data_IF_227868834770
#
_entry.id   IF_227868834770
#
_cell.length_a   1.000
_cell.length_b   1.000
_cell.length_c   1.000
_cell.angle_alpha   90.00
_cell.angle_beta   90.00
_cell.angle_gamma   90.00
#
_symmetry.space_group_name_H-M   'P 1'
#
loop_
_entity.id
_entity.type
_entity.pdbx_description
1 polymer ?
#
# COMPACT_ATOMS: atom_id res chain seq x y z
N UNK A 1 -12.49 -14.57 31.69
CA UNK A 1 -13.34 -12.90 30.20
C UNK A 1 -12.11 -13.37 29.07
N UNK A 2 -12.71 -13.60 27.70
CA UNK A 2 -11.62 -13.70 26.69
C UNK A 2 -11.66 -12.16 26.64
N UNK A 3 -10.44 -11.78 26.30
CA UNK A 3 -10.42 -9.88 25.55
C UNK A 3 -11.26 -10.02 24.76
N UNK A 4 -12.72 -9.08 24.86
CA UNK A 4 -13.18 -9.66 23.14
C UNK A 4 -11.67 -8.14 22.42
N UNK A 5 -11.65 -9.01 21.74
CA UNK A 5 -10.38 -8.12 20.07
C UNK A 5 -11.01 -6.92 20.15
N UNK A 6 -10.42 -5.99 19.93
CA UNK A 6 -10.73 -4.81 19.92
C UNK A 6 -10.24 -4.08 18.15
N UNK A 7 -11.21 -4.34 17.45
CA UNK A 7 -10.81 -4.29 16.10
C UNK A 7 -10.30 -2.79 16.06
N UNK A 8 -9.34 -2.29 15.41
CA UNK A 8 -8.71 -1.07 15.43
C UNK A 8 -10.19 0.20 14.95
N UNK A 9 -10.29 1.27 15.58
CA UNK A 9 -11.64 2.35 14.90
C UNK A 9 -11.28 2.06 13.27
N UNK A 10 -12.39 2.11 12.63
CA UNK A 10 -12.27 2.43 11.44
C UNK A 10 -11.88 3.71 10.89
N UNK A 11 -12.16 4.73 11.74
CA UNK A 11 -11.63 5.94 11.45
C UNK A 11 -10.15 5.82 11.34
N UNK A 12 -9.45 5.13 12.04
CA UNK A 12 -7.79 5.30 11.26
C UNK A 12 -7.93 4.86 10.16
N UNK A 13 -7.97 3.77 10.03
CA UNK A 13 -7.98 2.87 8.58
C UNK A 13 -8.31 3.34 8.08
N UNK A 14 -9.65 4.09 7.44
CA UNK A 14 -10.20 5.13 6.77
C UNK A 14 -9.03 6.44 6.37
N UNK A 15 -8.63 7.07 7.74
CA UNK A 15 -7.85 8.09 7.62
C UNK A 15 -6.69 7.77 6.87
N UNK A 16 -6.08 6.68 6.81
CA UNK A 16 -4.61 6.08 6.18
C UNK A 16 -5.13 6.17 4.40
N UNK A 17 -5.92 5.58 4.32
CA UNK A 17 -6.46 4.93 2.99
C UNK A 17 -7.00 6.03 2.06
N UNK A 18 -7.33 7.40 2.80
CA UNK A 18 -7.78 8.47 2.21
C UNK A 18 -6.70 9.37 1.55
N UNK A 19 -5.49 9.05 1.96
CA UNK A 19 -4.29 9.61 1.72
C UNK A 19 -3.63 9.36 0.20
N UNK A 20 -4.33 7.78 0.13
CA UNK A 20 -3.62 7.17 -0.49
C UNK A 20 -4.17 7.12 -2.19
N UNK A 21 -5.42 6.80 -1.71
CA UNK A 21 -6.69 6.64 -2.58
C UNK A 21 -8.22 6.65 -1.87
N UNK A 22 -8.92 6.97 -2.95
CA UNK A 22 -10.01 7.90 -2.48
C UNK A 22 -11.27 6.46 -2.82
N UNK A 23 -11.89 5.64 -1.42
CA UNK A 23 -13.31 4.44 -1.44
C UNK A 23 -14.31 5.21 -0.84
N UNK A 24 -15.37 4.97 -1.94
CA UNK A 24 -16.61 5.72 -1.67
C UNK A 24 -16.64 4.13 -0.83
N UNK A 25 -16.62 3.33 -0.71
CA UNK A 25 -16.70 2.38 0.31
C UNK A 25 -16.52 2.55 1.47
N UNK A 26 -15.80 2.72 1.22
CA UNK A 26 -14.71 2.93 2.83
C UNK A 26 -15.75 4.08 3.52
N UNK A 27 -16.26 5.45 2.84
CA UNK A 27 -16.59 6.61 3.08
C UNK A 27 -18.32 5.92 3.88
N UNK A 28 -18.67 4.85 3.07
CA UNK A 28 -20.25 4.25 3.45
C UNK A 28 -20.22 3.97 4.80
N UNK A 29 -18.89 2.78 4.75
CA UNK A 29 -18.47 2.11 6.12
C UNK A 29 -17.72 2.95 6.91
N UNK A 30 -17.34 4.38 6.98
CA UNK A 30 -17.49 5.11 7.92
C UNK A 30 -18.62 5.64 8.21
N UNK A 31 -19.37 6.26 7.91
CA UNK A 31 -20.88 6.94 7.79
C UNK A 31 -21.51 5.68 8.63
N UNK A 32 -21.07 4.02 8.18
CA UNK A 32 -21.93 3.24 8.82
C UNK A 32 -21.58 2.88 10.65
N UNK A 33 -20.07 3.22 11.13
CA UNK A 33 -19.72 2.94 12.17
C UNK A 33 -21.24 3.36 13.34
N UNK A 34 -21.53 4.07 13.30
CA UNK A 34 -22.74 4.28 13.96
C UNK A 34 -24.14 3.39 14.81
N UNK A 35 -23.30 1.82 13.71
CA UNK A 35 -24.43 0.86 14.25
C UNK A 35 -23.85 -0.66 14.04
N UNK A 36 -23.87 -1.34 15.27
CA UNK A 36 -23.00 -2.14 16.07
C UNK A 36 -22.87 -3.73 15.06
N UNK A 37 -22.82 -3.30 14.08
CA UNK A 37 -22.38 -4.68 13.13
C UNK A 37 -22.26 -4.30 11.49
N UNK A 38 -21.28 -3.66 11.64
CA UNK A 38 -20.25 -2.95 10.46
C UNK A 38 -19.39 -4.58 9.54
N UNK A 39 -19.90 -5.43 8.75
CA UNK A 39 -19.19 -6.66 8.64
C UNK A 39 -18.56 -6.06 7.70
N UNK A 40 -18.53 -4.95 6.45
CA UNK A 40 -17.98 -4.32 5.44
C UNK A 40 -16.70 -3.65 5.69
N UNK A 41 -16.92 -2.88 7.15
CA UNK A 41 -15.79 -2.42 7.29
C UNK A 41 -14.61 -2.56 8.33
N UNK A 42 -14.95 -4.65 8.63
CA UNK A 42 -14.27 -5.23 9.09
C UNK A 42 -13.52 -6.30 7.87
N UNK A 43 -14.38 -6.15 7.08
CA UNK A 43 -13.67 -7.55 5.68
C UNK A 43 -12.97 -6.47 5.00
N UNK A 44 -12.71 -4.90 4.80
CA UNK A 44 -11.88 -4.05 3.93
C UNK A 44 -10.45 -4.21 5.11
N UNK A 45 -10.82 -4.03 6.43
CA UNK A 45 -9.91 -4.13 7.40
C UNK A 45 -9.10 -5.70 7.37
N UNK A 46 -9.94 -6.47 7.27
CA UNK A 46 -9.13 -7.86 7.25
C UNK A 46 -8.60 -7.50 5.90
N UNK A 47 -9.26 -7.63 4.56
CA UNK A 47 -8.64 -8.18 3.30
C UNK A 47 -6.86 -6.91 3.51
N UNK A 48 -7.05 -5.90 3.77
CA UNK A 48 -5.53 -5.14 3.92
C UNK A 48 -5.17 -5.35 4.57
N UNK A 49 -5.38 -5.65 5.85
CA UNK A 49 -4.05 -5.91 7.13
C UNK A 49 -3.94 -7.78 6.77
N UNK A 50 -4.67 -8.46 6.27
CA UNK A 50 -4.40 -10.04 6.50
C UNK A 50 -3.38 -10.03 5.08
N UNK A 51 -4.23 -9.81 3.89
CA UNK A 51 -3.44 -9.85 2.51
C UNK A 51 -2.50 -9.45 2.40
N UNK A 52 -2.51 -7.92 2.44
CA UNK A 52 -1.28 -7.20 2.02
C UNK A 52 0.09 -7.38 3.13
N UNK A 53 -0.64 -7.75 4.05
CA UNK A 53 0.38 -7.96 4.81
C UNK A 53 1.21 -9.35 4.92
N UNK A 54 0.64 -10.64 5.12
CA UNK A 54 0.67 -11.52 4.05
C UNK A 54 1.95 -11.25 3.15
N UNK A 55 1.41 -11.09 1.96
CA UNK A 55 2.57 -10.29 0.92
C UNK A 55 3.60 -9.70 1.06
N UNK A 56 3.33 -9.09 2.12
CA UNK A 56 4.41 -8.47 2.12
C UNK A 56 6.14 -9.34 3.02
N UNK A 57 5.37 -9.49 3.94
CA UNK A 57 6.44 -10.49 4.96
C UNK A 57 6.94 -11.39 3.79
N UNK A 58 6.13 -12.06 3.46
CA UNK A 58 6.80 -13.16 2.68
C UNK A 58 7.81 -12.70 1.63
N UNK A 59 7.47 -11.80 0.42
CA UNK A 59 8.33 -10.96 -0.29
C UNK A 59 9.26 -10.05 0.53
N UNK A 60 9.30 -10.04 1.85
CA UNK A 60 10.56 -9.80 2.34
C UNK A 60 11.29 -10.54 3.02
N UNK A 61 10.88 -11.41 3.07
CA UNK A 61 11.72 -13.35 4.19
C UNK A 61 12.67 -12.81 3.10
N UNK A 62 12.53 -13.32 2.05
CA UNK A 62 14.21 -13.78 1.59
C UNK A 62 15.46 -12.53 1.49
N UNK A 63 14.98 -11.29 1.89
CA UNK A 63 15.63 -10.21 2.36
C UNK A 63 15.84 -10.33 3.76
N UNK A 64 15.88 -11.04 4.75
CA UNK A 64 15.53 -10.78 6.23
C UNK A 64 17.28 -10.69 6.45
N UNK A 65 18.59 -11.15 5.85
CA UNK A 65 19.53 -11.33 6.11
C UNK A 65 20.56 -9.96 5.30
N UNK A 66 20.00 -9.42 4.84
CA UNK A 66 20.64 -8.21 3.59
C UNK A 66 19.99 -6.92 4.64
N UNK A 67 21.23 -6.39 5.15
CA UNK A 67 21.22 -4.95 5.55
C UNK A 67 21.21 -3.81 4.29
N UNK A 68 21.68 -4.23 3.59
CA UNK A 68 21.31 -3.33 2.37
C UNK A 68 20.28 -3.32 1.71
N UNK A 69 19.38 -4.21 1.64
CA UNK A 69 18.49 -4.09 1.09
C UNK A 69 17.33 -3.32 1.12
N UNK A 70 16.43 -2.95 0.15
CA UNK A 70 15.63 -1.22 0.11
C UNK A 70 14.75 -1.93 -0.11
N UNK A 71 13.28 -1.39 0.27
CA UNK A 71 11.76 -1.58 0.60
C UNK A 71 11.40 0.02 0.42
N UNK A 72 10.62 0.15 -1.09
CA UNK A 72 10.30 1.23 -1.04
C UNK A 72 8.95 1.26 -0.88
N UNK A 73 8.26 2.07 -0.42
CA UNK A 73 6.43 2.25 -0.58
C UNK A 73 6.26 3.17 -1.09
N UNK A 74 5.61 3.37 -2.20
CA UNK A 74 4.87 4.79 -2.61
C UNK A 74 3.69 4.90 -2.51
N UNK A 75 3.60 6.11 -1.76
CA UNK A 75 2.26 6.28 -1.16
C UNK A 75 2.49 7.66 0.05
N UNK A 76 1.36 7.87 1.04
CA UNK A 76 1.69 9.03 2.42
C UNK A 76 0.51 7.70 3.42
N UNK A 77 -0.43 7.69 3.17
CA UNK A 77 -1.21 7.31 4.89
C UNK A 77 -0.61 5.23 5.40
N UNK A 78 -0.97 4.76 4.03
CA UNK A 78 -1.21 3.57 4.22
C UNK A 78 -0.15 2.59 3.94
N UNK A 79 0.50 3.60 3.21
CA UNK A 79 2.28 3.33 2.96
C UNK A 79 3.23 3.52 4.10
N UNK A 80 2.90 4.91 5.19
CA UNK A 80 3.13 4.53 6.75
C UNK A 80 2.96 3.59 7.25
N UNK A 81 1.55 3.06 7.01
CA UNK A 81 1.40 1.76 7.58
C UNK A 81 2.22 0.57 7.33
N UNK A 82 2.67 0.42 6.28
CA UNK A 82 2.89 -0.69 5.45
C UNK A 82 4.20 -0.69 6.23
N UNK A 83 4.78 0.48 6.38
CA UNK A 83 6.51 0.83 6.34
C UNK A 83 6.67 1.10 7.69
N UNK A 84 5.42 0.61 8.79
CA UNK A 84 5.73 0.72 10.76
C UNK A 84 5.58 -0.64 10.70
N UNK A 85 4.52 -1.44 9.91
CA UNK A 85 4.68 -3.20 9.96
C UNK A 85 5.99 -4.02 10.12
N UNK A 86 6.76 -3.41 8.89
CA UNK A 86 7.76 -3.85 8.48
C UNK A 86 9.10 -3.30 8.87
N UNK A 87 8.92 -2.06 10.29
CA UNK A 87 10.09 -2.13 10.92
C UNK A 87 11.00 -3.09 11.41
N UNK A 88 10.70 -4.40 11.03
CA UNK A 88 11.53 -5.64 11.79
C UNK A 88 12.55 -5.91 10.85
N UNK A 89 11.89 -5.56 9.60
CA UNK A 89 13.09 -5.89 8.22
C UNK A 89 14.79 -4.84 8.43
N UNK A 90 15.82 -5.38 8.46
CA UNK A 90 16.90 -5.24 8.85
C UNK A 90 17.65 -4.33 7.82
N UNK A 91 16.72 -3.97 6.59
CA UNK A 91 17.16 -3.03 5.54
C UNK A 91 16.69 -1.95 5.83
N UNK A 92 17.01 -1.36 4.46
CA UNK A 92 16.23 0.25 4.46
C UNK A 92 15.08 0.48 3.64
N UNK A 93 13.98 1.28 4.47
CA UNK A 93 13.12 1.52 4.36
C UNK A 93 12.20 2.91 3.84
N UNK A 94 11.82 3.47 2.43
CA UNK A 94 11.63 3.94 2.21
C UNK A 94 10.39 4.78 2.29
N UNK A 95 9.95 5.94 2.33
CA UNK A 95 8.17 6.09 2.45
C UNK A 95 8.38 7.21 1.18
N UNK A 96 7.91 7.48 -0.34
CA UNK A 96 7.76 8.00 -1.46
C UNK A 96 6.90 8.51 -1.56
N UNK A 97 6.32 10.12 -1.54
CA UNK A 97 4.84 10.66 -2.18
C UNK A 97 5.47 11.16 -3.64
N UNK A 98 4.42 11.53 -4.08
CA UNK A 98 4.28 12.49 -5.26
C UNK A 98 3.37 13.97 -4.41
N UNK A 99 2.91 13.79 -3.77
CA UNK A 99 2.31 14.81 -3.00
C UNK A 99 2.94 15.79 -1.85
N UNK A 100 3.26 16.76 -2.24
CA UNK A 100 4.33 17.75 -1.80
C UNK A 100 3.62 18.35 -0.33
N UNK A 101 1.98 18.41 0.45
CA UNK A 101 0.99 18.35 1.32
C UNK A 101 1.63 17.11 2.07
N UNK A 102 1.33 16.02 1.53
CA UNK A 102 1.32 14.69 1.85
C UNK A 102 2.89 14.77 3.25
N UNK A 103 4.04 14.84 1.88
CA UNK A 103 5.41 15.00 2.51
C UNK A 103 5.37 15.89 4.10
N UNK A 104 4.81 17.03 3.72
CA UNK A 104 4.62 17.42 5.32
C UNK A 104 4.43 16.82 6.31
N UNK A 105 3.19 16.41 5.73
CA UNK A 105 2.81 15.48 7.09
C UNK A 105 3.41 14.31 7.72
N UNK A 106 4.57 13.63 6.98
CA UNK A 106 5.09 12.14 6.83
C UNK A 106 6.16 12.91 7.41
N UNK A 107 6.92 14.10 7.00
CA UNK A 107 8.13 14.79 7.93
C UNK A 107 7.45 15.15 9.21
N UNK A 108 6.44 15.76 9.91
CA UNK A 108 5.72 16.23 10.79
C UNK A 108 5.63 15.03 11.74
N UNK A 109 5.32 13.83 11.03
CA UNK A 109 4.89 12.71 11.99
C UNK A 109 6.80 12.12 12.36
N UNK A 110 7.45 12.19 11.43
CA UNK A 110 9.14 11.54 11.60
C UNK A 110 9.23 12.49 12.68
N UNK A 111 9.14 13.82 12.53
CA UNK A 111 9.70 14.97 13.65
C UNK A 111 9.06 14.50 15.41
N UNK A 112 8.31 13.21 15.31
CA UNK A 112 8.05 13.26 16.72
C UNK A 112 6.97 14.61 16.81
N UNK A 113 5.51 14.92 15.70
CA UNK A 113 4.40 15.54 15.97
C UNK A 113 3.67 14.81 16.61
N UNK A 114 2.82 14.93 17.66
CA UNK A 114 2.29 14.65 18.53
C UNK A 114 0.66 15.36 17.76
N UNK A 115 0.84 16.66 16.95
CA UNK A 115 -0.78 16.48 17.17
C UNK A 115 -2.18 15.96 15.89
N UNK A 116 -2.76 15.22 17.35
CA UNK A 116 -4.14 14.88 17.09
C UNK A 116 -4.90 15.92 15.70
N UNK A 117 -5.05 15.74 14.65
CA UNK A 117 -5.79 14.68 14.71
C UNK A 117 -5.58 13.40 13.70
N UNK A 118 -4.01 13.44 12.84
CA UNK A 118 -3.83 12.63 11.91
C UNK A 118 -3.86 11.30 12.01
N UNK A 119 -3.05 10.76 12.71
CA UNK A 119 -2.69 9.09 12.61
C UNK A 119 -2.45 8.41 13.78
N UNK A 120 -3.55 8.33 14.76
CA UNK A 120 -3.28 7.16 15.79
C UNK A 120 -3.04 6.15 15.40
N UNK A 121 -2.16 5.39 15.03
CA UNK A 121 -1.73 4.16 14.35
C UNK A 121 -1.80 2.87 15.27
N UNK A 122 -2.01 3.35 16.74
CA UNK A 122 -2.02 2.12 18.04
C UNK A 122 -2.98 1.34 17.72
N UNK A 123 -4.25 1.59 17.34
CA UNK A 123 -5.44 0.39 17.17
C UNK A 123 -4.88 -0.44 15.88
N UNK A 124 -4.38 -0.10 14.58
CA UNK A 124 -4.03 -0.94 13.93
C UNK A 124 -2.69 -1.82 14.23
N UNK A 125 -1.54 -1.12 14.56
CA UNK A 125 -0.53 -1.98 15.49
C UNK A 125 -0.84 -3.14 16.61
N UNK A 126 -1.96 -2.46 17.26
CA UNK A 126 -2.66 -4.00 18.26
C UNK A 126 -3.37 -4.87 17.90
N UNK A 127 -4.11 -4.85 16.23
CA UNK A 127 -4.30 -5.80 15.96
C UNK A 127 -3.64 -6.70 15.24
N UNK A 128 -3.06 -5.91 14.49
CA UNK A 128 -1.66 -6.50 13.81
C UNK A 128 -1.08 -7.78 14.58
N UNK A 129 -0.40 -7.40 15.44
CA UNK A 129 0.37 -8.05 16.54
C UNK A 129 -0.87 -9.35 17.13
N UNK A 130 -1.77 -8.56 17.07
CA UNK A 130 -2.91 -9.67 17.60
C UNK A 130 -2.87 -10.78 16.23
N UNK A 131 -3.52 -10.73 15.19
CA UNK A 131 -3.62 -11.16 13.88
C UNK A 131 -2.45 -12.60 13.55
N UNK A 132 -1.49 -11.71 13.51
CA UNK A 132 0.41 -12.22 13.19
C UNK A 132 0.58 -12.92 14.10
N UNK A 133 0.35 -12.96 15.64
CA UNK A 133 0.95 -13.42 16.67
C UNK A 133 2.64 -13.06 16.82
N UNK A 134 2.67 -12.31 16.49
CA UNK A 134 4.82 -11.43 16.95
C UNK A 134 4.51 -11.88 18.12
N UNK A 135 5.36 -12.20 18.91
CA UNK A 135 5.49 -12.37 20.27
C UNK A 135 5.51 -11.05 21.35
N UNK A 136 5.39 -9.88 20.54
CA UNK A 136 5.37 -8.91 21.33
C UNK A 136 4.82 -7.46 20.67
N UNK A 137 4.02 -6.93 21.56
CA UNK A 137 3.49 -5.25 21.36
C UNK A 137 4.67 -4.04 21.42
N UNK A 138 5.74 -4.98 22.11
CA UNK A 138 6.78 -3.87 22.82
C UNK A 138 7.86 -3.59 21.53
N UNK A 139 7.75 -4.78 20.91
CA UNK A 139 8.74 -4.05 19.20
C UNK A 139 7.71 -2.94 18.31
N UNK A 140 6.16 -2.39 18.75
CA UNK A 140 5.31 -1.79 17.65
C UNK A 140 5.30 -0.91 18.63
N UNK A 141 5.30 -0.62 20.02
CA UNK A 141 5.25 0.42 21.03
C UNK A 141 6.15 1.66 21.08
N UNK A 142 7.49 0.77 20.56
CA UNK A 142 7.94 1.45 20.79
C UNK A 142 8.66 1.85 19.46
N UNK A 143 8.41 1.80 18.03
CA UNK A 143 8.89 2.27 16.99
C UNK A 143 9.39 3.42 16.32
N UNK A 144 8.65 4.41 17.40
CA UNK A 144 9.14 6.01 17.87
C UNK A 144 10.73 6.23 18.38
N UNK A 145 10.93 4.82 18.70
CA UNK A 145 12.19 5.19 20.17
C UNK A 145 12.98 4.48 19.60
N UNK A 146 12.88 3.54 18.72
CA UNK A 146 13.96 2.42 18.17
C UNK A 146 14.49 2.62 17.21
N UNK A 147 15.71 2.53 16.65
CA UNK A 147 16.50 2.57 15.47
C UNK A 147 15.64 2.21 14.33
N UNK A 148 14.71 2.13 14.51
CA UNK A 148 13.25 1.79 13.48
C UNK A 148 13.37 3.16 12.71
N UNK A 149 13.26 4.55 13.02
CA UNK A 149 12.83 5.52 12.74
C UNK A 149 14.48 6.17 11.78
N UNK A 150 15.63 5.33 12.64
CA UNK A 150 16.71 6.28 11.37
C UNK A 150 17.00 5.15 9.72
N UNK A 151 15.82 4.38 10.31
CA UNK A 151 16.16 3.27 9.15
C UNK A 151 14.82 3.66 7.90
N UNK A 152 14.10 4.67 8.51
CA UNK A 152 12.95 5.05 7.32
C UNK A 152 13.32 6.45 7.02
N UNK A 153 13.54 6.61 5.64
CA UNK A 153 13.68 7.20 4.57
C UNK A 153 12.72 8.15 3.39
N UNK A 154 12.02 9.02 4.09
CA UNK A 154 10.87 10.35 3.15
C UNK A 154 11.70 10.47 2.23
N UNK A 155 11.05 10.30 0.85
CA UNK A 155 11.05 10.64 -1.01
C UNK A 155 10.39 11.01 -1.58
N UNK A 156 10.81 12.74 -1.86
CA UNK A 156 9.77 13.21 -2.92
C UNK A 156 10.41 12.39 -4.15
N UNK A 157 9.11 11.74 -4.63
CA UNK A 157 8.83 10.77 -6.02
C UNK A 157 8.41 11.58 -7.61
N UNK A 158 8.49 13.20 -7.21
CA UNK A 158 8.37 13.91 -8.38
C UNK A 158 9.70 14.17 -9.20
N UNK A 159 9.76 13.38 -10.28
CA UNK A 159 10.55 13.04 -11.65
C UNK A 159 11.62 11.90 -11.08
N UNK A 160 11.22 10.83 -12.07
CA UNK A 160 12.07 9.67 -12.49
C UNK A 160 13.46 9.23 -12.58
N UNK A 161 13.26 10.68 -13.78
CA UNK A 161 15.44 10.22 -14.13
C UNK A 161 16.03 10.55 -13.23
N UNK A 162 15.78 11.89 -12.83
CA UNK A 162 16.51 12.35 -11.65
C UNK A 162 16.43 11.14 -10.51
N UNK A 163 15.07 10.73 -9.91
CA UNK A 163 15.38 10.29 -8.95
C UNK A 163 16.42 8.56 -8.57
N UNK A 164 16.20 7.97 -10.06
CA UNK A 164 16.68 6.64 -10.78
C UNK A 164 18.60 7.06 -9.69
N UNK A 165 19.12 7.93 -10.39
CA UNK A 165 20.25 8.84 -10.47
C UNK A 165 20.49 8.70 -8.79
N UNK A 166 20.04 9.74 -7.83
CA UNK A 166 19.89 10.28 -6.58
C UNK A 166 19.84 8.98 -5.61
N UNK A 167 19.05 8.20 -6.05
CA UNK A 167 18.34 6.95 -4.81
C UNK A 167 18.40 5.84 -5.45
N UNK A 168 19.17 5.18 -6.22
CA UNK A 168 19.47 3.98 -7.07
C UNK A 168 17.91 3.14 -7.01
N UNK A 169 18.46 1.97 -6.95
CA UNK A 169 17.32 0.49 -7.19
C UNK A 169 16.58 -0.18 -5.80
N UNK A 170 15.62 -0.45 -6.02
CA UNK A 170 15.11 -1.15 -5.00
C UNK A 170 14.76 -2.74 -4.83
N UNK A 171 14.37 -3.43 -3.79
CA UNK A 171 14.71 -5.01 -3.76
C UNK A 171 12.77 -5.30 -3.86
N UNK A 172 11.91 -4.40 -3.21
CA UNK A 172 10.39 -4.19 -3.49
C UNK A 172 10.11 -3.58 -3.09
N UNK A 173 9.22 -3.04 -4.24
CA UNK A 173 8.35 -1.71 -4.03
C UNK A 173 6.61 -2.26 -4.11
N UNK A 174 6.16 -1.42 -3.32
CA UNK A 174 4.69 -1.23 -2.73
C UNK A 174 4.01 0.00 -3.60
N UNK A 175 3.13 0.26 -4.29
CA UNK A 175 2.64 1.40 -4.65
C UNK A 175 1.17 1.12 -5.05
N UNK A 176 0.78 2.52 -3.78
CA UNK A 176 -0.67 2.60 -3.70
C UNK A 176 -1.04 3.80 -5.13
N UNK A 177 -1.83 3.05 -5.92
CA UNK A 177 -2.84 3.58 -7.00
C UNK A 177 -3.66 4.40 -6.42
N UNK A 178 -3.91 5.91 -6.77
CA UNK A 178 -4.76 7.09 -6.35
C UNK A 178 -5.66 6.46 -7.73
N UNK A 179 -7.38 6.65 -7.16
CA UNK A 179 -8.37 6.47 -8.68
C UNK A 179 -7.72 7.47 -9.67
N UNK A 180 -6.83 8.48 -9.28
CA UNK A 180 -7.17 9.62 -10.50
C UNK A 180 -5.78 8.95 -11.58
N UNK A 181 -4.84 7.85 -10.87
CA UNK A 181 -4.00 7.26 -11.51
C UNK A 181 -4.52 6.72 -12.74
N UNK A 182 -5.47 5.45 -12.43
CA UNK A 182 -6.14 4.47 -13.03
C UNK A 182 -7.12 5.31 -14.19
N UNK A 183 -8.09 6.44 -13.81
CA UNK A 183 -8.82 7.11 -15.19
C UNK A 183 -7.55 7.41 -16.24
N UNK A 184 -6.54 7.96 -15.85
CA UNK A 184 -5.45 8.16 -16.86
C UNK A 184 -4.73 7.08 -17.30
N UNK A 185 -4.43 6.95 -18.65
CA UNK A 185 -3.58 5.82 -19.17
C UNK A 185 -2.62 5.98 -19.61
N UNK A 186 -1.66 7.15 -19.52
CA UNK A 186 -0.63 7.54 -20.01
C UNK A 186 -0.14 7.91 -18.74
N UNK A 187 -0.71 8.81 -17.64
CA UNK A 187 -0.14 8.54 -16.38
C UNK A 187 0.40 7.16 -15.58
N UNK A 188 -0.88 6.15 -15.89
CA UNK A 188 -0.85 4.97 -15.89
C UNK A 188 0.87 4.29 -16.12
N UNK A 189 0.95 4.41 -17.36
CA UNK A 189 1.96 3.86 -18.26
C UNK A 189 3.04 4.60 -17.31
N UNK A 190 2.88 5.67 -17.29
CA UNK A 190 4.36 6.94 -17.27
C UNK A 190 4.58 6.59 -15.70
N UNK A 191 3.98 6.08 -14.69
CA UNK A 191 4.18 6.02 -13.04
C UNK A 191 4.75 4.49 -13.00
N UNK A 192 3.98 3.45 -14.04
CA UNK A 192 4.26 1.89 -13.90
C UNK A 192 5.87 1.59 -14.33
N UNK A 193 5.97 2.45 -15.43
CA UNK A 193 7.70 2.45 -16.19
C UNK A 193 8.47 3.19 -15.03
N UNK A 194 7.99 4.11 -14.43
CA UNK A 194 8.86 4.57 -13.38
C UNK A 194 9.39 4.29 -12.07
N UNK A 195 8.42 3.16 -12.07
CA UNK A 195 8.08 2.49 -10.95
C UNK A 195 9.43 1.00 -10.99
N UNK A 196 8.57 0.74 -12.42
CA UNK A 196 10.01 -0.44 -12.81
C UNK A 196 11.38 0.06 -13.26
N UNK A 197 12.00 1.08 -13.55
CA UNK A 197 12.94 1.77 -13.89
C UNK A 197 13.99 1.78 -12.54
N UNK A 198 13.16 1.66 -11.23
CA UNK A 198 13.93 1.78 -10.05
C UNK A 198 13.74 0.12 -9.32
N UNK A 199 13.25 -0.03 -9.96
CA UNK A 199 12.80 -1.57 -9.34
C UNK A 199 14.23 -2.65 -9.74
N UNK A 200 15.39 -3.52 -8.56
CA UNK A 200 16.05 -4.36 -9.43
C UNK A 200 15.48 -5.08 -10.28
N UNK A 201 16.28 -5.70 -11.07
CA UNK A 201 15.87 -6.70 -11.96
C UNK A 201 15.28 -8.23 -11.08
N UNK A 202 13.91 -8.92 -12.06
CA UNK A 202 13.44 -9.78 -11.07
C UNK A 202 12.70 -9.95 -9.77
N UNK A 203 13.34 -8.18 -9.21
CA UNK A 203 11.87 -8.02 -8.43
C UNK A 203 10.89 -8.00 -8.21
N UNK A 204 10.39 -8.20 -7.43
CA UNK A 204 8.51 -7.85 -7.16
C UNK A 204 8.38 -6.69 -6.79
N UNK A 205 7.16 -5.79 -7.31
CA UNK A 205 6.22 -4.87 -6.91
C UNK A 205 5.01 -5.29 -7.18
N UNK A 206 4.01 -4.83 -5.75
CA UNK A 206 3.34 -4.40 -5.18
C UNK A 206 2.30 -3.72 -5.52
N UNK A 207 0.84 -3.70 -5.96
CA UNK A 207 0.53 -2.62 -6.76
C UNK A 207 -1.24 -2.75 -5.63
N UNK A 208 -1.32 -1.70 -5.20
CA UNK A 208 -2.93 -1.71 -4.32
C UNK A 208 -3.42 -0.30 -4.75
N UNK A 209 -4.59 -0.46 -4.65
CA UNK A 209 -5.59 0.37 -4.62
C UNK A 209 -7.47 0.26 -4.62
N UNK A 210 -7.61 1.23 -5.49
CA UNK A 210 -9.57 0.82 -5.71
C UNK A 210 -9.93 0.90 -6.82
N UNK A 211 -10.49 0.56 -7.47
CA UNK A 211 -11.03 0.63 -8.65
C UNK A 211 -12.84 1.00 -8.57
N UNK A 212 -13.32 2.12 -9.55
CA UNK A 212 -14.47 2.04 -9.29
C UNK A 212 -15.45 1.01 -10.05
N UNK A 213 -15.23 0.06 -11.54
CA UNK A 213 -15.60 -0.88 -12.01
C UNK A 213 -14.91 -2.07 -12.08
N UNK A 214 -15.81 -2.71 -12.40
CA UNK A 214 -14.22 -3.88 -13.03
C UNK A 214 -13.37 -3.96 -14.73
N UNK A 215 -14.10 -3.20 -15.41
CA UNK A 215 -13.42 -2.58 -16.10
C UNK A 215 -12.21 -1.84 -16.13
N UNK A 216 -12.03 -0.84 -15.21
CA UNK A 216 -10.77 -0.28 -14.53
C UNK A 216 -9.89 -1.41 -14.21
N UNK A 217 -10.32 -2.29 -13.65
CA UNK A 217 -9.42 -3.25 -13.01
C UNK A 217 -8.79 -4.10 -14.32
N UNK A 218 -9.93 -4.71 -15.16
CA UNK A 218 -9.04 -5.50 -16.43
C UNK A 218 -8.23 -4.64 -17.00
N UNK A 219 -8.57 -3.13 -17.28
CA UNK A 219 -7.51 -2.41 -18.00
C UNK A 219 -6.50 -1.89 -17.17
N UNK A 220 -6.31 -2.16 -15.60
CA UNK A 220 -5.35 -2.07 -14.62
C UNK A 220 -4.63 -3.18 -15.62
N UNK A 221 -4.74 -4.13 -15.53
CA UNK A 221 -4.01 -5.72 -15.47
C UNK A 221 -3.76 -5.55 -16.73
N UNK A 222 -4.21 -5.59 -17.98
CA UNK A 222 -3.52 -5.22 -19.57
C UNK A 222 -2.90 -3.99 -19.46
N UNK A 223 -2.56 -3.12 -18.93
CA UNK A 223 -1.64 -1.82 -18.93
C UNK A 223 -0.25 -2.73 -18.23
N UNK A 224 -0.65 -3.33 -17.20
CA UNK A 224 0.32 -4.12 -16.09
C UNK A 224 1.36 -5.06 -17.34
N UNK A 225 0.35 -5.68 -18.03
CA UNK A 225 1.25 -6.64 -19.33
C UNK A 225 1.90 -6.16 -20.22
N UNK A 226 1.46 -4.83 -20.69
CA UNK A 226 1.72 -4.18 -21.92
C UNK A 226 3.10 -3.50 -21.39
N UNK A 227 3.12 -3.19 -20.28
CA UNK A 227 4.84 -2.71 -19.43
C UNK A 227 5.87 -4.07 -19.57
N UNK A 228 5.65 -5.15 -20.08
CA UNK A 228 6.22 -6.33 -19.75
C UNK A 228 6.34 -6.71 -18.20
N UNK A 229 5.68 -6.04 -17.69
CA UNK A 229 5.54 -6.78 -16.31
C UNK A 229 4.51 -8.23 -16.19
N UNK A 230 5.29 -9.18 -15.31
CA UNK A 230 4.65 -10.55 -15.42
C UNK A 230 3.47 -10.26 -14.06
N UNK A 231 2.04 -10.84 -14.27
CA UNK A 231 1.77 -10.80 -13.26
C UNK A 231 1.58 -12.31 -12.31
N UNK A 232 2.13 -12.47 -11.31
CA UNK A 232 2.67 -13.65 -10.42
C UNK A 232 0.86 -13.97 -9.06
N UNK A 233 0.49 -12.30 -8.79
CA UNK A 233 -1.08 -12.58 -7.68
C UNK A 233 -1.67 -11.97 -8.09
N UNK A 234 -3.13 -12.29 -7.77
CA UNK A 234 -4.05 -11.35 -8.00
C UNK A 234 -5.04 -11.35 -6.82
N UNK A 235 -5.21 -10.57 -5.85
CA UNK A 235 -5.93 -10.53 -4.81
C UNK A 235 -7.42 -9.37 -4.99
N UNK A 236 -8.41 -9.84 -4.85
CA UNK A 236 -9.32 -8.89 -5.15
C UNK A 236 -10.35 -8.89 -3.81
N UNK A 237 -11.21 -7.87 -3.53
CA UNK A 237 -12.06 -7.83 -2.71
C UNK A 237 -13.37 -7.09 -3.41
N UNK A 238 -14.38 -7.64 -3.58
CA UNK A 238 -15.63 -6.95 -4.54
C UNK A 238 -16.86 -6.55 -3.72
N UNK A 239 -17.29 -5.64 -3.67
CA UNK A 239 -18.54 -5.38 -2.91
C UNK A 239 -19.60 -5.83 -4.03
N UNK A 240 -20.38 -6.19 -3.38
CA UNK A 240 -21.76 -6.79 -4.30
C UNK A 240 -22.20 -5.52 -4.53
N UNK A 241 -23.04 -5.36 -5.61
CA UNK A 241 -23.97 -4.07 -6.00
C UNK A 241 -25.38 -4.12 -5.26
N UNK A 242 -25.52 -3.00 -4.45
CA UNK A 242 -26.68 -2.93 -3.65
C UNK A 242 -27.57 -1.93 -4.13
N UNK A 243 -28.60 -3.11 -4.62
CA UNK A 243 -29.99 -2.34 -5.26
C UNK A 243 -30.49 -1.34 -4.23
N UNK A 244 -30.16 0.18 -4.42
CA UNK A 244 -31.00 1.04 -3.52
C UNK A 244 -32.40 1.05 -3.50
N UNK A 245 -33.06 0.83 -4.27
CA UNK A 245 -34.48 1.20 -5.04
C UNK A 245 -34.95 0.43 -5.77
N UNK A 246 -36.03 -0.19 -6.26
CA UNK A 246 -36.70 -0.53 -7.21
C UNK A 246 -36.96 0.07 -8.45
N UNK A 247 -36.53 1.46 -8.38
CA UNK A 247 -36.57 2.56 -9.27
C UNK A 247 -35.26 2.66 -9.92
N UNK A 248 -34.20 2.32 -9.50
CA UNK A 248 -32.89 1.57 -10.77
C UNK A 248 -31.47 2.41 -10.59
N UNK A 249 -31.27 2.85 -9.42
CA UNK A 249 -30.42 3.48 -9.47
C UNK A 249 -29.03 2.61 -9.15
N UNK A 250 -28.70 1.55 -9.57
CA UNK A 250 -27.02 1.24 -9.50
C UNK A 250 -25.92 1.92 -8.97
N UNK A 251 -25.55 1.51 -7.68
CA UNK A 251 -24.14 2.31 -7.18
C UNK A 251 -23.14 1.18 -8.12
N UNK A 252 -22.20 2.07 -8.71
CA UNK A 252 -20.92 0.97 -9.13
C UNK A 252 -20.34 0.12 -8.17
N UNK A 253 -20.26 -1.40 -8.22
CA UNK A 253 -19.78 -1.60 -7.49
C UNK A 253 -17.66 -1.23 -7.34
N UNK A 254 -17.37 -0.60 -6.43
CA UNK A 254 -16.07 -0.59 -6.01
C UNK A 254 -15.21 -1.89 -5.88
N UNK A 255 -14.02 -1.87 -6.28
CA UNK A 255 -12.86 -3.02 -5.98
C UNK A 255 -11.82 -2.76 -6.04
N UNK A 256 -11.52 -3.57 -4.30
CA UNK A 256 -10.42 -3.39 -4.13
C UNK A 256 -9.30 -4.32 -4.70
N UNK A 257 -7.87 -3.94 -4.91
CA UNK A 257 -7.16 -5.08 -4.81
C UNK A 257 -5.72 -5.07 -4.41
N UNK A 258 -5.07 -5.95 -4.66
CA UNK A 258 -3.63 -6.32 -4.43
C UNK A 258 -2.96 -7.19 -5.34
N UNK A 259 -1.83 -6.70 -6.10
CA UNK A 259 -1.97 -7.45 -6.53
C UNK A 259 0.43 -7.65 -6.49
N UNK A 260 0.68 -8.79 -7.18
CA UNK A 260 2.27 -8.76 -7.56
C UNK A 260 2.67 -8.92 -8.30
N UNK A 261 3.33 -8.07 -8.98
CA UNK A 261 4.13 -7.83 -10.52
C UNK A 261 5.53 -8.31 -10.26
N UNK A 262 6.17 -8.61 -11.27
CA UNK A 262 7.40 -8.69 -11.40
C UNK A 262 8.05 -8.38 -12.50
N UNK A 263 9.35 -7.70 -12.81
CA UNK A 263 9.51 -6.91 -14.12
C UNK A 263 10.19 -8.21 -15.46
N UNK A 264 9.68 -8.65 -16.28
CA UNK A 264 9.80 -9.83 -16.74
C UNK A 264 11.38 -10.25 -17.03
N UNK A 265 11.52 -11.18 -17.25
CA UNK A 265 13.51 -11.39 -17.15
C UNK A 265 13.14 -11.40 -19.04
N UNK A 266 13.93 -10.27 -19.53
CA UNK A 266 14.52 -9.65 -20.44
C UNK A 266 15.37 -10.80 -20.96
N UNK A 267 15.61 -12.35 -20.44
CA UNK A 267 16.53 -13.24 -21.73
C UNK A 267 16.78 -13.16 -22.46
N UNK A 268 15.86 -12.39 -23.33
CA UNK A 268 15.72 -12.16 -24.85
C UNK A 268 16.38 -11.48 -25.60
N UNK A 269 17.40 -10.57 -26.58
CA UNK A 269 17.45 -10.36 -27.36
C UNK A 269 18.08 -8.69 -27.11
N UNK A 270 19.24 -8.51 -26.83
CA UNK A 270 19.70 -7.20 -27.23
C UNK A 270 20.93 -7.70 -28.08
N UNK A 271 21.13 -8.12 -29.25
CA UNK A 271 22.03 -8.23 -30.27
C UNK A 271 22.30 -6.91 -30.35
N UNK A 272 22.92 -6.66 -29.64
CA UNK A 272 24.12 -5.46 -30.45
C UNK A 272 24.61 -6.08 -31.93
N UNK A 273 24.27 -5.53 -32.61
CA UNK A 273 24.86 -5.61 -34.00
C UNK A 273 25.98 -4.37 -34.48
N UNK A 274 27.07 -4.81 -34.34
CA UNK A 274 27.82 -3.59 -34.54
C UNK A 274 28.29 -4.07 -36.21
#
# INVERSE_FOLDING_TARGET
MEAVQQWPTFDTFHALMQHDFHSKLVDLACEANNLPDDTIGHQLVEFYLSTLMDVLNRLLEPLKEDQEARYLSVGCGFALGCALFECNFPGKIYIGTYNADAMQILQQWKDGGDQWPAWNLQPIITFLVEFFKKESCEAYYSIRQRASIEQIFLLDVNGSEKFVEENGRYDLISCFLSNQLLLNDDNLKQTLNNLINILKPSRSLVLCGTATNFDEINKLRSTVEQNGLEVGEWYDYYYPMQMKNIHGEMTPSESHFVCVVTSGSNDGFFSWSI
#
